data_IF_289841945928
#
_entry.id   IF_289841945928
#
_cell.length_a   1.000
_cell.length_b   1.000
_cell.length_c   1.000
_cell.angle_alpha   90.00
_cell.angle_beta   90.00
_cell.angle_gamma   90.00
#
_symmetry.space_group_name_H-M   'P 1'
#
loop_
_entity.id
_entity.type
_entity.pdbx_description
1 polymer ?
#
# COMPACT_ATOMS: atom_id res chain seq x y z
N UNK A 1 25.07 16.18 -0.24
CA UNK A 1 24.00 15.22 -0.06
C UNK A 1 22.60 15.78 -0.61
N UNK A 2 22.25 15.48 -1.99
CA UNK A 2 21.36 16.03 -2.77
C UNK A 2 20.08 16.09 -2.11
N UNK A 3 19.40 17.32 -1.98
CA UNK A 3 17.89 17.62 -1.88
C UNK A 3 16.98 17.33 -2.65
N UNK A 4 16.48 15.73 -2.29
CA UNK A 4 15.46 14.77 -2.34
C UNK A 4 13.83 15.05 -2.16
N UNK A 5 13.82 16.50 -1.56
CA UNK A 5 12.31 17.33 -1.30
C UNK A 5 11.79 17.43 -2.57
N UNK A 6 10.48 16.90 -2.66
CA UNK A 6 9.25 17.25 -3.56
C UNK A 6 10.02 16.28 -5.08
N UNK A 7 11.01 15.35 -5.15
CA UNK A 7 11.53 14.51 -6.00
C UNK A 7 10.73 13.55 -6.16
N UNK A 8 10.21 12.93 -7.40
CA UNK A 8 10.07 11.05 -7.78
C UNK A 8 10.78 10.63 -7.97
N UNK A 9 10.88 9.35 -7.84
CA UNK A 9 12.06 8.09 -8.58
C UNK A 9 11.16 7.51 -9.10
N UNK A 10 11.13 7.55 -10.90
CA UNK A 10 10.62 6.92 -11.84
C UNK A 10 11.39 5.89 -12.30
N UNK A 11 11.08 4.26 -12.27
CA UNK A 11 11.49 3.28 -13.07
C UNK A 11 10.89 2.71 -13.71
N UNK A 12 11.84 1.93 -14.91
CA UNK A 12 11.08 1.53 -16.14
C UNK A 12 10.21 0.11 -16.07
N UNK A 13 10.67 -0.64 -15.21
CA UNK A 13 10.26 -1.92 -14.30
C UNK A 13 9.69 -1.73 -13.09
N UNK A 14 8.77 -2.45 -12.84
CA UNK A 14 7.89 -2.66 -11.33
C UNK A 14 8.96 -3.05 -10.30
N UNK A 15 9.80 -4.11 -10.49
CA UNK A 15 11.12 -4.70 -9.38
C UNK A 15 11.49 -3.77 -9.56
N UNK A 16 11.90 -2.97 -10.01
CA UNK A 16 12.72 -1.99 -9.96
C UNK A 16 12.48 -0.76 -8.66
N UNK A 17 11.25 -0.32 -9.42
CA UNK A 17 10.52 0.33 -8.40
C UNK A 17 10.11 0.09 -6.54
N UNK A 18 10.16 -1.16 -6.90
CA UNK A 18 9.79 -2.21 -5.72
C UNK A 18 11.00 -2.18 -4.83
N UNK A 19 11.83 -2.54 -5.21
CA UNK A 19 13.47 -2.61 -4.74
C UNK A 19 13.64 -0.98 -4.35
N UNK A 20 13.60 -0.05 -5.12
CA UNK A 20 13.76 1.07 -4.46
C UNK A 20 12.89 1.59 -3.08
N UNK A 21 11.44 1.44 -3.68
CA UNK A 21 10.56 1.70 -2.30
C UNK A 21 10.90 0.80 -0.47
N UNK A 22 11.28 -0.47 -0.95
CA UNK A 22 12.31 -0.99 0.18
C UNK A 22 12.94 -0.40 0.72
N UNK A 23 14.19 -0.02 -0.04
CA UNK A 23 15.35 0.63 0.41
C UNK A 23 14.79 2.06 0.92
N UNK A 24 13.84 2.52 0.46
CA UNK A 24 13.31 4.23 1.31
C UNK A 24 12.29 3.78 2.16
N UNK A 25 11.78 2.51 2.57
CA UNK A 25 10.90 2.06 3.51
C UNK A 25 11.96 1.53 4.84
N UNK A 26 13.06 1.27 4.62
CA UNK A 26 14.19 0.94 5.55
C UNK A 26 14.76 1.52 6.51
N UNK A 27 14.91 3.15 5.56
CA UNK A 27 15.19 4.37 6.13
C UNK A 27 14.33 4.80 6.89
N UNK A 28 13.03 4.48 7.21
CA UNK A 28 12.20 5.26 8.17
C UNK A 28 12.10 4.25 9.44
N UNK A 29 12.35 5.67 10.55
CA UNK A 29 11.92 4.71 11.87
C UNK A 29 10.75 4.12 12.04
N UNK A 30 11.18 3.37 12.98
CA UNK A 30 9.71 2.30 13.82
C UNK A 30 9.88 0.59 12.84
N UNK A 31 8.70 0.24 14.09
CA UNK A 31 8.61 -1.54 13.10
C UNK A 31 7.65 -1.55 12.08
N UNK A 32 8.39 -2.31 11.00
CA UNK A 32 7.79 -2.92 10.41
C UNK A 32 6.24 -3.52 10.52
N UNK A 33 5.36 -2.94 9.50
CA UNK A 33 4.45 -3.88 9.73
C UNK A 33 4.14 -4.73 8.67
N UNK A 34 4.06 -5.98 8.45
CA UNK A 34 3.90 -6.70 7.32
C UNK A 34 2.21 -6.95 7.31
N UNK A 35 1.42 -6.82 6.11
CA UNK A 35 -0.04 -6.76 5.63
C UNK A 35 0.37 -8.42 5.00
N UNK A 36 -0.49 -8.99 4.95
CA UNK A 36 -0.59 -10.45 3.86
C UNK A 36 -1.53 -10.36 2.82
N UNK A 37 -1.61 -10.39 1.63
CA UNK A 37 -2.86 -10.80 1.09
C UNK A 37 -3.80 -11.79 1.51
N UNK A 38 -4.88 -10.92 1.45
CA UNK A 38 -5.81 -11.67 2.20
C UNK A 38 -6.77 -12.95 0.92
N UNK A 39 -6.03 -14.14 0.71
CA UNK A 39 -6.64 -14.82 -0.33
C UNK A 39 -7.93 -15.67 -0.38
N UNK A 40 -8.69 -14.98 0.94
CA UNK A 40 -10.00 -15.58 0.53
C UNK A 40 -10.97 -14.04 1.58
N UNK A 41 -11.87 -13.84 0.77
CA UNK A 41 -13.36 -13.22 1.01
C UNK A 41 -14.20 -13.80 2.02
N UNK A 42 -13.88 -13.53 3.42
CA UNK A 42 -14.69 -13.92 4.29
C UNK A 42 -16.38 -12.97 4.57
N UNK A 43 -16.76 -12.15 3.82
CA UNK A 43 -17.72 -11.18 3.89
C UNK A 43 -18.70 -11.40 2.48
N UNK A 44 -19.71 -12.24 2.36
CA UNK A 44 -20.68 -12.20 1.19
C UNK A 44 -21.05 -10.94 0.62
N UNK A 45 -21.31 -9.45 1.02
CA UNK A 45 -21.20 -8.36 0.77
C UNK A 45 -20.07 -7.65 -0.05
N UNK A 46 -18.79 -8.22 0.16
CA UNK A 46 -17.81 -7.80 -0.24
C UNK A 46 -17.25 -8.59 -1.34
N UNK A 47 -17.84 -9.76 -1.65
CA UNK A 47 -17.77 -10.67 -2.77
C UNK A 47 -17.79 -10.06 -3.98
N UNK A 48 -19.24 -9.28 -3.93
CA UNK A 48 -19.78 -8.58 -5.13
C UNK A 48 -18.87 -7.52 -5.69
N UNK A 49 -17.76 -7.19 -5.05
CA UNK A 49 -17.56 -5.53 -4.86
C UNK A 49 -15.95 -6.11 -5.84
N UNK A 50 -15.90 -7.33 -5.35
CA UNK A 50 -14.00 -7.39 -6.01
C UNK A 50 -14.47 -9.12 -6.10
N UNK A 51 -14.91 -9.39 -7.67
CA UNK A 51 -13.98 -10.98 -7.98
C UNK A 51 -12.60 -10.94 -7.43
N UNK A 52 -12.65 -12.43 -6.91
CA UNK A 52 -11.35 -13.02 -6.28
C UNK A 52 -10.07 -12.96 -7.65
N UNK A 53 -10.64 -13.65 -8.98
CA UNK A 53 -9.98 -13.23 -9.88
C UNK A 53 -9.54 -11.82 -10.52
N UNK A 54 -10.51 -10.77 -10.45
CA UNK A 54 -9.79 -9.38 -10.52
C UNK A 54 -8.49 -9.12 -9.48
N UNK A 55 -8.90 -9.72 -8.25
CA UNK A 55 -7.67 -9.31 -7.31
C UNK A 55 -6.51 -10.35 -7.64
N UNK A 56 -6.86 -11.00 -7.84
CA UNK A 56 -5.87 -12.40 -8.79
C UNK A 56 -5.37 -12.26 -10.20
N UNK A 57 -5.59 -11.30 -10.42
CA UNK A 57 -5.31 -10.10 -12.26
C UNK A 57 -4.54 -9.22 -11.97
N UNK A 58 -4.99 -8.48 -10.89
CA UNK A 58 -3.61 -7.40 -10.37
C UNK A 58 -2.32 -7.77 -10.11
N UNK A 59 -2.13 -8.57 -10.08
CA UNK A 59 -0.52 -8.93 -9.73
C UNK A 59 0.14 -9.57 -10.77
N UNK A 60 -0.48 -8.85 -12.12
CA UNK A 60 0.68 -8.06 -13.56
C UNK A 60 0.83 -6.92 -13.28
N UNK A 61 0.77 -6.04 -12.72
CA UNK A 61 1.43 -4.28 -12.78
C UNK A 61 1.04 -3.67 -12.04
N UNK A 62 1.15 -3.98 -10.35
CA UNK A 62 1.40 -2.99 -9.51
C UNK A 62 1.49 -3.45 -8.13
N UNK A 63 1.33 -4.89 -7.56
CA UNK A 63 1.49 -4.93 -6.16
C UNK A 63 2.37 -6.18 -6.27
N UNK A 64 3.33 -5.67 -4.67
CA UNK A 64 4.40 -6.97 -4.53
C UNK A 64 3.07 -8.23 -4.11
N UNK A 65 3.83 -9.55 -4.74
CA UNK A 65 3.38 -10.77 -4.30
C UNK A 65 3.42 -11.04 -3.12
N UNK A 66 2.33 -10.92 -2.39
CA UNK A 66 1.59 -11.74 -1.17
C UNK A 66 2.01 -10.86 -0.01
N UNK A 67 2.81 -9.98 0.39
CA UNK A 67 3.30 -9.12 1.19
C UNK A 67 3.42 -7.94 0.67
N UNK A 68 2.73 -6.67 2.22
CA UNK A 68 3.05 -5.00 2.22
C UNK A 68 3.72 -5.38 3.28
N UNK A 69 4.52 -3.99 3.24
CA UNK A 69 5.53 -3.73 4.46
C UNK A 69 5.14 -2.16 4.52
N UNK A 70 5.21 -1.84 6.04
CA UNK A 70 4.92 -0.85 6.09
C UNK A 70 5.39 -0.02 7.77
N UNK A 71 5.74 1.06 7.89
CA UNK A 71 6.74 1.84 8.91
C UNK A 71 5.55 2.89 8.95
N UNK A 72 5.26 3.44 10.54
CA UNK A 72 4.43 4.43 10.63
C UNK A 72 5.43 5.95 10.09
N UNK A 73 4.37 6.96 9.33
CA UNK A 73 5.29 8.50 8.68
C UNK A 73 5.70 7.95 6.91
N UNK A 74 5.72 6.67 6.38
CA UNK A 74 5.87 6.05 5.52
C UNK A 74 4.53 6.80 4.76
N UNK A 75 5.23 7.20 3.11
CA UNK A 75 3.90 8.08 2.01
C UNK A 75 3.69 6.85 1.47
N UNK A 76 2.25 6.69 1.40
CA UNK A 76 1.63 5.69 0.56
C UNK A 76 0.58 5.97 -0.53
N UNK A 77 0.65 5.84 -1.25
CA UNK A 77 -0.63 5.70 -2.72
C UNK A 77 -1.50 4.93 -2.72
N UNK A 78 -2.77 5.56 -2.80
CA UNK A 78 -3.90 4.89 -2.98
C UNK A 78 -4.14 4.29 -4.10
N UNK A 79 -4.18 3.28 -4.42
CA UNK A 79 -4.59 2.47 -5.71
C UNK A 79 -6.39 1.74 -5.77
N UNK A 80 -7.04 2.47 -5.11
CA UNK A 80 -8.60 3.20 -4.84
C UNK A 80 -8.98 3.88 -4.36
N UNK A 81 -10.39 4.17 -4.34
CA UNK A 81 -11.16 5.07 -4.26
C UNK A 81 -11.38 4.62 -2.58
N UNK A 82 -11.24 5.62 -1.41
CA UNK A 82 -11.65 4.91 -0.09
C UNK A 82 -12.90 5.68 0.42
N UNK A 83 -12.71 7.18 -0.23
CA UNK A 83 -13.77 7.84 0.86
C UNK A 83 -13.67 9.60 -0.22
N UNK A 84 -14.44 9.43 -1.12
CA UNK A 84 -14.71 10.77 -1.90
C UNK A 84 -14.69 12.10 -1.44
N UNK A 85 -15.52 11.96 -0.28
CA UNK A 85 -16.04 13.22 0.48
C UNK A 85 -15.00 13.35 1.61
N UNK A 86 -13.92 12.77 1.69
CA UNK A 86 -13.16 12.62 2.30
C UNK A 86 -11.63 12.98 1.15
N UNK A 87 -11.83 13.19 0.14
CA UNK A 87 -10.99 13.50 -0.71
C UNK A 87 -10.05 12.50 -1.18
N UNK A 88 -10.65 11.25 -0.20
CA UNK A 88 -9.06 10.15 -0.19
C UNK A 88 -9.40 9.19 -1.57
N UNK A 89 -9.00 9.59 -2.82
CA UNK A 89 -9.56 8.86 -4.21
C UNK A 89 -8.07 8.10 -4.80
N UNK A 90 -8.17 7.11 -5.55
CA UNK A 90 -7.46 6.52 -6.65
C UNK A 90 -6.21 7.58 -6.80
N UNK A 91 -4.74 7.57 -6.81
CA UNK A 91 -3.43 8.15 -6.71
C UNK A 91 -3.15 9.49 -5.60
N UNK A 92 -4.24 9.17 -4.66
CA UNK A 92 -3.84 10.37 -3.26
C UNK A 92 -3.04 9.88 -2.30
N UNK A 93 -1.91 10.56 -2.87
CA UNK A 93 -0.90 10.54 -1.12
C UNK A 93 -1.49 10.49 -0.05
N UNK A 94 -0.66 9.46 0.75
CA UNK A 94 -1.47 9.83 2.62
C UNK A 94 0.21 9.60 3.24
N UNK A 95 0.11 9.75 4.29
CA UNK A 95 1.43 8.94 5.50
C UNK A 95 0.82 8.00 5.92
N UNK A 96 1.46 6.96 6.21
CA UNK A 96 1.02 5.88 7.17
C UNK A 96 1.47 6.23 8.82
N UNK A 97 -0.21 5.63 9.40
CA UNK A 97 -0.11 6.11 11.11
C UNK A 97 -0.61 4.23 11.22
N UNK A 98 -0.28 4.08 12.41
CA UNK A 98 -0.18 2.64 12.90
C UNK A 98 -1.23 3.36 14.36
N UNK A 99 -2.91 3.33 14.05
CA UNK A 99 -3.69 3.20 15.15
C UNK A 99 -3.93 1.41 15.59
N UNK A 100 -2.81 0.93 16.43
CA UNK A 100 -2.82 -0.06 16.91
C UNK A 100 -3.63 -0.12 18.09
N UNK A 101 -4.67 0.33 18.41
CA UNK A 101 -5.67 0.21 19.25
C UNK A 101 -7.17 -0.53 19.18
N UNK A 102 -6.64 -1.64 18.94
CA UNK A 102 -8.38 -2.43 19.21
C UNK A 102 -8.25 -2.36 20.47
N UNK A 103 -9.14 -1.29 20.99
CA UNK A 103 -9.80 -1.26 21.98
C UNK A 103 -11.19 -2.07 22.16
N UNK A 104 -11.26 -2.90 22.60
CA UNK A 104 -12.28 -4.18 22.60
C UNK A 104 -12.40 -5.28 21.98
N UNK A 105 -11.13 -6.13 21.39
CA UNK A 105 -11.34 -7.70 21.44
C UNK A 105 -11.06 -8.78 22.43
#
# INVERSE_FOLDING_TARGET
MENLSGKSILCPKNEDSLKMNEQALAKFPGQNITYFNADSITSEEQQNNFQVDFINGITSSGIPHHLFNLKVGAVIMLLRNLNPSAELLWNTFVNSKTDVHCNGC
#
